data_IF_676675592649
#
_entry.id   IF_676675592649
#
_cell.length_a   1.000
_cell.length_b   1.000
_cell.length_c   1.000
_cell.angle_alpha   90.00
_cell.angle_beta   90.00
_cell.angle_gamma   90.00
#
_symmetry.space_group_name_H-M   'P 1'
#
loop_
_entity.id
_entity.type
_entity.pdbx_description
1 polymer ?
#
# COMPACT_ATOMS: atom_id res chain seq x y z
N UNK A 1 19.41 32.28 25.48
CA UNK A 1 18.01 31.81 25.04
C UNK A 1 17.81 30.85 25.22
N UNK A 2 16.67 30.23 26.29
CA UNK A 2 16.81 28.76 26.56
C UNK A 2 15.40 28.15 25.67
N UNK A 3 15.79 26.75 24.80
CA UNK A 3 14.39 26.66 24.39
C UNK A 3 13.63 26.35 25.40
N UNK A 4 12.11 26.64 24.50
CA UNK A 4 11.18 25.95 25.46
C UNK A 4 10.80 24.25 25.17
N UNK A 5 11.34 23.82 26.51
CA UNK A 5 11.34 22.03 26.86
C UNK A 5 9.37 22.01 26.03
N UNK A 6 9.45 21.04 24.88
CA UNK A 6 8.32 20.96 24.75
C UNK A 6 7.36 19.51 25.54
N UNK A 7 6.20 19.58 26.25
CA UNK A 7 6.06 18.71 26.97
C UNK A 7 6.14 16.93 25.63
N UNK A 8 6.99 16.17 26.30
CA UNK A 8 7.10 15.17 25.58
C UNK A 8 5.57 14.01 25.38
N UNK A 9 5.27 13.83 24.12
CA UNK A 9 4.15 13.32 23.97
C UNK A 9 4.04 11.85 24.86
N UNK A 10 2.89 11.33 25.61
CA UNK A 10 2.95 9.85 25.61
C UNK A 10 2.81 8.99 25.19
N UNK A 11 3.63 8.13 25.03
CA UNK A 11 4.74 6.58 24.41
C UNK A 11 3.43 6.52 23.50
N UNK A 12 1.74 6.29 23.65
CA UNK A 12 1.31 5.32 22.76
C UNK A 12 0.69 6.22 21.84
N UNK A 13 0.54 7.51 22.13
CA UNK A 13 0.09 8.91 21.09
C UNK A 13 1.83 8.59 20.26
N UNK A 14 2.38 8.60 20.64
CA UNK A 14 3.90 8.68 19.17
C UNK A 14 4.08 7.30 18.71
N UNK A 15 3.90 5.94 19.37
CA UNK A 15 3.42 4.98 18.63
C UNK A 15 2.32 4.94 17.73
N UNK A 16 1.36 5.29 17.80
CA UNK A 16 -0.22 5.28 17.02
C UNK A 16 0.45 6.35 15.76
N UNK A 17 1.15 7.45 15.99
CA UNK A 17 1.54 8.26 14.88
C UNK A 17 2.57 7.57 13.59
N UNK A 18 3.52 6.40 14.12
CA UNK A 18 4.22 5.89 13.83
C UNK A 18 3.75 4.71 12.76
N UNK A 19 2.74 4.04 13.52
CA UNK A 19 2.30 2.93 13.03
C UNK A 19 1.14 3.85 11.71
N UNK A 20 0.33 4.88 11.65
CA UNK A 20 0.36 5.39 10.69
C UNK A 20 1.05 5.57 9.29
N UNK A 21 2.31 5.77 9.56
CA UNK A 21 3.06 5.89 8.89
C UNK A 21 3.62 4.60 7.88
N UNK A 22 3.89 3.90 9.17
CA UNK A 22 4.89 2.79 9.32
C UNK A 22 4.36 1.14 8.93
N UNK A 23 3.14 1.71 9.58
CA UNK A 23 1.92 0.23 9.68
C UNK A 23 2.56 -0.20 11.17
N UNK A 24 1.84 -1.28 11.58
CA UNK A 24 1.96 -1.62 12.97
C UNK A 24 2.93 -2.50 13.34
N UNK A 25 3.72 -3.66 12.07
CA UNK A 25 4.85 -4.34 11.89
C UNK A 25 4.88 -4.98 10.60
N UNK A 26 5.93 -4.82 9.75
CA UNK A 26 6.52 -5.34 8.88
C UNK A 26 6.02 -6.97 8.41
N UNK A 27 5.16 -7.60 7.53
CA UNK A 27 4.98 -8.87 7.53
C UNK A 27 6.43 -9.41 7.11
N UNK A 28 6.01 -11.18 7.92
CA UNK A 28 7.81 -11.68 7.88
C UNK A 28 7.78 -12.04 6.48
N UNK A 29 7.11 -12.42 5.35
CA UNK A 29 6.86 -12.00 3.69
C UNK A 29 6.63 -11.10 3.12
N UNK A 30 7.51 -10.85 2.06
CA UNK A 30 7.58 -9.84 1.13
C UNK A 30 5.91 -10.00 0.45
N UNK A 31 5.81 -8.81 -0.78
CA UNK A 31 4.91 -8.73 -1.70
C UNK A 31 4.48 -10.04 -2.71
N UNK A 32 6.22 -10.14 -3.11
CA UNK A 32 5.95 -11.02 -4.26
C UNK A 32 6.00 -12.96 -3.36
N UNK A 33 6.16 -13.07 -2.23
CA UNK A 33 6.04 -14.37 -1.38
C UNK A 33 4.65 -14.29 -0.97
N UNK A 34 3.67 -13.46 -0.95
CA UNK A 34 2.12 -13.78 -0.93
C UNK A 34 1.60 -14.17 -2.27
N UNK A 35 0.63 -14.99 -1.71
CA UNK A 35 -0.31 -15.47 -2.86
C UNK A 35 -1.12 -13.95 -3.21
N UNK A 36 -1.61 -13.62 -3.91
CA UNK A 36 -2.21 -12.98 -4.89
C UNK A 36 -3.82 -13.65 -4.11
N UNK A 37 -4.34 -12.38 -2.71
CA UNK A 37 -5.47 -13.02 -2.35
C UNK A 37 -6.72 -12.95 -3.24
N UNK A 38 -7.94 -14.13 -3.00
CA UNK A 38 -8.68 -14.05 -4.75
C UNK A 38 -9.84 -13.33 -3.69
N UNK A 39 -9.95 -12.03 -3.13
CA UNK A 39 -10.37 -10.90 -2.77
C UNK A 39 -10.38 -10.01 -3.66
N UNK A 40 -9.17 -10.17 -4.88
CA UNK A 40 -9.39 -9.36 -6.51
C UNK A 40 -10.25 -10.15 -7.13
N UNK A 41 -11.73 -10.58 -6.76
CA UNK A 41 -12.58 -10.43 -7.79
C UNK A 41 -12.82 -11.66 -8.53
N UNK A 42 -14.10 -12.34 -8.02
CA UNK A 42 -14.90 -13.63 -8.68
C UNK A 42 -14.93 -13.74 -9.98
N UNK A 43 -13.82 -12.85 -11.36
CA UNK A 43 -14.01 -12.95 -12.72
C UNK A 43 -12.96 -12.87 -13.09
N UNK A 44 -11.89 -13.67 -13.33
CA UNK A 44 -11.04 -14.59 -14.34
C UNK A 44 -10.01 -12.70 -14.67
N UNK A 45 -10.21 -11.92 -14.52
CA UNK A 45 -9.03 -10.73 -15.36
C UNK A 45 -8.78 -9.62 -13.80
N UNK A 46 -7.76 -9.56 -14.00
CA UNK A 46 -7.10 -8.76 -12.89
C UNK A 46 -7.12 -7.37 -13.42
N UNK A 47 -7.15 -6.25 -12.55
CA UNK A 47 -7.18 -5.03 -12.76
C UNK A 47 -6.00 -4.40 -14.04
N UNK A 48 -5.06 -5.17 -13.56
CA UNK A 48 -3.82 -5.11 -13.78
C UNK A 48 -3.77 -5.19 -16.04
N UNK A 49 -4.56 -6.44 -16.13
CA UNK A 49 -5.27 -6.95 -17.34
C UNK A 49 -6.03 -5.67 -17.95
N UNK A 50 -7.25 -5.35 -17.44
CA UNK A 50 -7.89 -4.65 -17.59
C UNK A 50 -7.45 -3.27 -18.06
N UNK A 51 -6.21 -2.95 -17.39
CA UNK A 51 -5.83 -1.45 -17.78
C UNK A 51 -4.87 -1.86 -18.94
N UNK A 52 -4.01 -2.70 -18.78
CA UNK A 52 -3.28 -3.25 -20.11
C UNK A 52 -3.78 -2.74 -21.62
N UNK A 53 -5.13 -3.86 -21.59
CA UNK A 53 -5.80 -3.88 -22.38
C UNK A 53 -6.24 -2.88 -23.08
N UNK A 54 -6.59 -1.54 -22.41
CA UNK A 54 -7.40 -0.02 -22.59
C UNK A 54 -5.89 0.61 -23.35
N UNK A 55 -4.79 0.14 -23.57
CA UNK A 55 -3.65 0.88 -23.76
C UNK A 55 -3.46 0.42 -24.94
N UNK A 56 -3.95 -0.32 -25.87
CA UNK A 56 -3.95 -0.71 -27.29
C UNK A 56 -4.40 0.74 -28.42
N UNK A 57 -3.61 0.97 -29.10
CA UNK A 57 -3.67 2.24 -29.54
C UNK A 57 -4.81 1.43 -30.81
N UNK A 58 -5.29 2.79 -31.63
CA UNK A 58 -6.60 2.13 -32.22
C UNK A 58 -6.55 1.67 -33.73
N UNK A 59 -5.53 1.14 -34.34
CA UNK A 59 -4.55 0.98 -35.74
C UNK A 59 -3.52 -0.34 -35.82
N UNK A 60 -4.43 -1.44 -34.84
CA UNK A 60 -3.08 -2.62 -35.64
C UNK A 60 -4.54 -3.22 -36.15
N UNK A 61 -5.10 -2.99 -37.78
CA UNK A 61 -6.29 -3.29 -38.52
C UNK A 61 -6.49 -2.69 -39.43
N UNK A 62 -4.57 -3.23 -40.34
CA UNK A 62 -4.07 -3.40 -41.13
C UNK A 62 -3.62 -4.72 -41.99
#
# INVERSE_FOLDING_TARGET
>A
MSEPVEPKEPEWKRKQRLARIFGDVLPETTKDEREPSAESGESGESASDRWLKSQVPPHHGG
#
